data_IF_440668226880
#
_entry.id   IF_440668226880
#
_cell.length_a   1.000
_cell.length_b   1.000
_cell.length_c   1.000
_cell.angle_alpha   90.00
_cell.angle_beta   90.00
_cell.angle_gamma   90.00
#
_symmetry.space_group_name_H-M   'P 1'
#
loop_
_entity.id
_entity.type
_entity.pdbx_description
1 polymer ?
#
# COMPACT_ATOMS: atom_id res chain seq x y z
N UNK A 1 7.21 -21.18 -22.98
CA UNK A 1 5.60 -20.60 -22.77
C UNK A 1 5.28 -19.55 -23.51
N UNK A 2 3.89 -19.27 -23.73
CA UNK A 2 3.17 -18.93 -24.84
C UNK A 2 2.66 -17.30 -24.07
N UNK A 3 3.18 -17.07 -22.79
CA UNK A 3 2.34 -16.07 -21.77
C UNK A 3 3.27 -15.99 -20.69
N UNK A 4 3.26 -14.62 -20.17
CA UNK A 4 3.30 -14.78 -18.65
C UNK A 4 2.42 -15.02 -17.56
N UNK A 5 2.58 -16.27 -16.76
CA UNK A 5 1.61 -16.38 -15.54
C UNK A 5 1.40 -15.30 -14.63
N UNK A 6 -0.38 -14.81 -14.78
CA UNK A 6 -0.78 -13.79 -13.81
C UNK A 6 0.03 -14.39 -12.63
N UNK A 7 0.76 -13.21 -11.82
CA UNK A 7 1.47 -12.93 -10.51
C UNK A 7 1.03 -11.65 -9.72
N UNK A 8 0.58 -11.33 -8.57
CA UNK A 8 0.19 -10.05 -8.31
C UNK A 8 1.51 -10.17 -7.45
N UNK A 9 2.26 -8.59 -6.89
CA UNK A 9 3.48 -8.50 -6.53
C UNK A 9 2.79 -7.50 -5.09
N UNK A 10 2.22 -7.62 -4.07
CA UNK A 10 2.82 -6.34 -3.29
C UNK A 10 3.29 -5.90 -1.84
N UNK A 11 3.70 -4.66 -1.85
CA UNK A 11 4.86 -4.11 -1.29
C UNK A 11 4.66 -3.48 -0.13
N UNK A 12 4.94 -3.69 1.32
CA UNK A 12 4.39 -2.74 2.46
C UNK A 12 6.22 -2.54 3.04
N UNK A 13 6.24 -1.05 3.51
CA UNK A 13 7.04 -0.60 4.28
C UNK A 13 7.34 -0.85 5.56
N UNK A 14 8.05 -1.92 6.53
CA UNK A 14 7.88 -1.78 7.72
C UNK A 14 8.13 -0.17 8.60
N UNK A 15 6.87 0.24 8.74
CA UNK A 15 6.89 1.49 9.13
C UNK A 15 6.32 2.22 10.52
N UNK A 16 6.32 1.03 11.09
CA UNK A 16 6.22 0.99 12.68
C UNK A 16 4.23 1.17 13.16
N UNK A 17 4.13 0.11 14.16
CA UNK A 17 2.78 0.84 14.32
C UNK A 17 1.97 0.98 13.21
N UNK A 18 1.28 -0.58 12.65
CA UNK A 18 -0.07 -0.66 12.18
C UNK A 18 -1.14 0.14 12.48
N UNK A 19 -2.02 1.06 11.92
CA UNK A 19 -3.33 1.31 12.40
C UNK A 19 -4.40 0.92 11.49
N UNK A 20 -5.46 0.99 12.29
CA UNK A 20 -6.84 0.86 11.35
C UNK A 20 -7.06 1.36 9.92
N UNK A 21 -5.95 2.57 9.53
CA UNK A 21 -6.42 3.12 8.40
C UNK A 21 -5.31 2.08 7.39
N UNK A 22 -4.95 1.62 7.63
CA UNK A 22 -3.37 0.87 7.01
C UNK A 22 -4.47 -0.47 6.27
N UNK A 23 -4.90 -1.13 8.00
CA UNK A 23 -5.48 -2.29 7.51
C UNK A 23 -6.83 -2.05 6.53
N UNK A 24 -7.54 -1.37 6.87
CA UNK A 24 -9.01 -1.33 6.23
C UNK A 24 -8.54 -0.80 4.55
N UNK A 25 -7.38 0.33 4.30
CA UNK A 25 -6.88 0.84 3.25
C UNK A 25 -6.23 -0.34 2.06
N UNK A 26 -5.30 -0.97 2.81
CA UNK A 26 -4.37 -2.65 2.39
C UNK A 26 -4.67 -3.55 2.71
N UNK A 27 -4.48 -4.17 3.80
CA UNK A 27 -4.37 -5.28 3.91
C UNK A 27 -5.69 -6.45 4.01
N UNK A 28 -6.75 -5.79 4.53
CA UNK A 28 -8.10 -6.54 3.90
C UNK A 28 -7.72 -6.42 2.48
N UNK A 29 -7.52 -5.99 1.68
CA UNK A 29 -7.70 -5.66 -0.26
C UNK A 29 -6.71 -7.09 -0.07
N UNK A 30 -5.28 -6.90 0.42
CA UNK A 30 -4.58 -8.11 0.26
C UNK A 30 -4.72 -9.61 0.19
N UNK A 31 -5.60 -9.42 1.56
CA UNK A 31 -6.32 -10.59 2.15
C UNK A 31 -7.57 -11.43 0.60
N UNK A 32 -7.91 -10.19 0.21
CA UNK A 32 -9.43 -10.88 -0.68
C UNK A 32 -8.64 -10.80 -2.65
N UNK A 33 -7.56 -10.36 -2.34
CA UNK A 33 -6.77 -10.53 -3.89
C UNK A 33 -6.30 -11.90 -3.60
N UNK A 34 -6.13 -12.40 -2.79
CA UNK A 34 -5.24 -14.16 -2.53
C UNK A 34 -6.22 -14.95 -3.12
N UNK A 35 -7.38 -14.55 -2.82
CA UNK A 35 -8.90 -15.88 -3.05
C UNK A 35 -8.23 -16.78 -4.74
N UNK A 36 -8.29 -15.33 -5.36
CA UNK A 36 -8.22 -15.59 -7.01
C UNK A 36 -7.13 -15.51 -7.50
N UNK A 37 -5.95 -15.22 -7.03
CA UNK A 37 -4.27 -15.02 -7.60
C UNK A 37 -3.60 -15.44 -6.91
N UNK A 38 -2.53 -16.11 -7.50
CA UNK A 38 -1.43 -16.51 -6.87
C UNK A 38 -0.38 -14.59 -6.45
N UNK A 39 -0.32 -14.80 -5.30
CA UNK A 39 0.36 -13.20 -4.25
C UNK A 39 1.76 -13.54 -3.72
N UNK A 40 2.42 -12.89 -3.99
CA UNK A 40 3.17 -12.33 -3.37
C UNK A 40 3.30 -11.27 -2.58
N UNK A 41 3.21 -11.05 -0.97
CA UNK A 41 3.80 -10.22 -0.15
C UNK A 41 5.04 -10.15 0.59
N UNK A 42 5.25 -9.02 0.29
CA UNK A 42 6.95 -8.71 0.79
C UNK A 42 6.90 -7.05 1.53
N UNK A 43 7.57 -7.84 2.55
CA UNK A 43 8.11 -6.98 3.61
C UNK A 43 9.40 -5.85 3.04
N UNK A 44 9.46 -4.50 2.81
CA UNK A 44 10.00 -3.85 1.49
C UNK A 44 11.33 -2.92 2.94
N UNK A 45 11.61 -3.63 3.80
CA UNK A 45 12.71 -3.09 4.37
C UNK A 45 14.16 -1.95 3.43
N UNK A 46 14.27 -2.96 2.47
CA UNK A 46 15.53 -1.88 2.08
C UNK A 46 15.05 -0.28 1.40
N UNK A 47 13.77 -0.36 1.12
CA UNK A 47 13.13 0.73 1.27
C UNK A 47 12.81 1.73 2.63
N UNK A 48 12.74 1.40 3.26
CA UNK A 48 12.32 1.65 4.48
C UNK A 48 13.75 2.74 5.18
N UNK A 49 14.81 2.41 4.38
CA UNK A 49 16.42 2.87 4.99
C UNK A 49 16.85 3.88 3.91
N UNK A 50 15.37 4.23 2.80
CA UNK A 50 15.63 5.63 2.38
C UNK A 50 15.49 6.78 2.62
N UNK A 51 14.52 6.59 3.75
CA UNK A 51 13.96 7.69 3.97
C UNK A 51 14.56 8.11 5.69
N UNK A 52 14.80 6.85 6.08
CA UNK A 52 15.53 7.11 7.75
C UNK A 52 16.90 5.52 7.24
N UNK A 53 18.05 5.56 7.33
CA UNK A 53 18.91 5.29 7.49
C UNK A 53 19.40 4.25 8.61
N UNK A 54 18.98 4.91 9.85
CA UNK A 54 19.11 3.83 11.49
C UNK A 54 17.44 4.02 11.66
N UNK A 55 17.37 3.13 11.87
CA UNK A 55 15.99 2.93 12.69
C UNK A 55 16.54 2.17 13.74
N UNK A 56 15.69 2.37 14.96
CA UNK A 56 15.84 2.09 16.26
C UNK A 56 15.55 0.44 16.53
N UNK A 57 14.48 0.18 15.41
CA UNK A 57 13.90 -1.01 15.77
C UNK A 57 13.29 -1.62 14.51
N UNK A 58 13.94 -1.28 13.94
CA UNK A 58 13.54 -2.12 12.38
C UNK A 58 13.46 -3.78 12.36
N UNK A 59 13.70 -4.33 13.05
CA UNK A 59 13.46 -5.67 13.37
C UNK A 59 12.01 -6.38 13.69
N UNK A 60 11.83 -5.54 15.09
CA UNK A 60 10.31 -5.52 15.31
C UNK A 60 9.43 -5.08 14.57
N UNK A 61 9.70 -4.03 13.95
CA UNK A 61 8.86 -3.36 12.75
C UNK A 61 8.56 -4.51 11.53
N UNK A 62 9.66 -4.74 11.06
CA UNK A 62 9.70 -5.89 9.66
C UNK A 62 8.54 -7.45 10.34
N UNK A 63 8.95 -7.52 11.90
CA UNK A 63 7.89 -9.07 12.07
C UNK A 63 6.89 -8.43 12.34
N UNK A 64 6.08 -7.33 12.65
CA UNK A 64 5.18 -6.94 13.38
C UNK A 64 4.23 -6.68 11.76
N UNK A 65 4.55 -6.20 10.62
CA UNK A 65 4.52 -6.09 9.34
C UNK A 65 3.71 -7.55 9.24
N UNK A 66 4.89 -8.68 8.84
CA UNK A 66 4.48 -10.00 8.35
C UNK A 66 4.07 -10.77 9.34
N UNK A 67 3.63 -10.11 10.85
CA UNK A 67 2.69 -11.24 11.70
C UNK A 67 1.34 -10.36 11.36
N UNK A 68 1.16 -8.93 11.34
CA UNK A 68 -0.32 -8.66 10.64
C UNK A 68 -0.48 -8.74 9.57
N UNK A 69 0.65 -9.29 8.32
CA UNK A 69 -0.31 -9.72 7.44
C UNK A 69 -0.58 -11.43 7.11
N UNK A 70 -0.54 -12.06 8.16
CA UNK A 70 -0.94 -13.37 8.94
C UNK A 70 -1.97 -13.40 9.46
N UNK A 71 -1.81 -12.81 10.73
CA UNK A 71 -2.93 -12.38 11.36
C UNK A 71 -4.49 -11.76 11.10
N UNK A 72 -4.37 -11.23 9.48
CA UNK A 72 -5.63 -10.39 8.95
C UNK A 72 -6.21 -11.53 7.98
N UNK A 73 -5.15 -12.67 7.99
CA UNK A 73 -5.87 -14.29 6.89
C UNK A 73 -4.91 -13.97 5.98
N UNK A 74 -4.15 -13.37 5.26
CA UNK A 74 -2.96 -14.27 4.31
C UNK A 74 -2.25 -15.44 5.11
N UNK A 75 -2.54 -16.56 3.73
CA UNK A 75 -2.25 -18.02 3.62
C UNK A 75 -0.63 -17.67 3.61
N UNK A 76 0.41 -18.08 4.58
CA UNK A 76 1.36 -18.26 3.87
C UNK A 76 1.85 -19.76 3.38
N UNK A 77 0.91 -20.68 3.54
CA UNK A 77 1.29 -21.72 2.78
C UNK A 77 0.54 -21.90 1.20
N UNK A 78 -0.03 -20.97 0.89
CA UNK A 78 -0.74 -21.09 -0.59
C UNK A 78 -0.04 -19.72 -1.40
N UNK A 79 0.45 -19.06 -0.85
CA UNK A 79 1.12 -17.38 -0.67
C UNK A 79 3.03 -17.29 -0.31
N UNK A 80 3.39 -16.49 -0.97
CA UNK A 80 5.04 -15.96 -0.75
C UNK A 80 4.21 -14.76 0.19
N UNK A 81 5.26 -14.53 2.00
CA UNK A 81 4.76 -13.92 2.44
C UNK A 81 6.77 -13.81 2.65
N UNK A 82 7.26 -12.96 2.82
CA UNK A 82 8.62 -12.65 3.08
C UNK A 82 9.30 -11.06 3.24
N UNK A 83 10.66 -11.08 4.07
CA UNK A 83 11.19 -9.85 4.12
C UNK A 83 12.44 -9.60 2.61
N UNK A 84 11.88 -8.46 2.43
CA UNK A 84 13.23 -7.93 0.47
C UNK A 84 14.31 -8.19 0.97
N UNK A 85 14.90 -7.59 2.25
CA UNK A 85 16.59 -7.91 2.42
C UNK A 85 16.93 -9.45 2.27
N UNK A 86 16.07 -9.99 2.55
CA UNK A 86 16.20 -11.70 3.11
C UNK A 86 16.52 -12.98 1.43
N UNK A 87 16.46 -11.72 0.26
CA UNK A 87 16.64 -12.35 -1.06
C UNK A 87 17.37 -11.05 -2.01
N UNK A 88 18.91 -11.45 -1.78
CA UNK A 88 19.77 -10.32 -2.61
C UNK A 88 19.97 -10.49 -3.63
N UNK A 89 18.70 -11.03 -4.76
CA UNK A 89 18.14 -10.90 -5.79
C UNK A 89 17.54 -9.64 -6.29
N UNK A 90 16.92 -9.31 -5.38
CA UNK A 90 15.89 -7.61 -5.45
C UNK A 90 17.62 -5.85 -5.18
N UNK A 91 18.23 -6.93 -4.97
CA UNK A 91 19.49 -5.67 -4.97
C UNK A 91 20.02 -5.75 -6.30
N UNK A 92 20.66 -6.97 -6.34
CA UNK A 92 21.18 -7.48 -7.74
C UNK A 92 20.70 -7.04 -8.86
N UNK A 93 19.51 -7.11 -9.00
CA UNK A 93 18.45 -6.69 -10.73
C UNK A 93 18.09 -4.77 -10.13
N UNK A 94 17.96 -4.49 -9.23
CA UNK A 94 17.91 -3.31 -8.77
C UNK A 94 19.36 -2.42 -9.62
N UNK A 95 20.90 -2.93 -8.96
CA UNK A 95 21.90 -2.39 -9.83
C UNK A 95 21.95 -2.50 -11.53
N UNK A 96 21.14 -4.01 -12.13
CA UNK A 96 21.46 -3.51 -13.31
C UNK A 96 19.65 -2.78 -14.03
N UNK A 97 19.35 -2.87 -13.24
CA UNK A 97 17.90 -1.51 -13.48
C UNK A 97 18.60 -0.06 -13.38
N UNK A 98 19.86 0.41 -12.28
CA UNK A 98 19.65 1.20 -12.43
C UNK A 98 20.93 1.02 -13.51
N UNK A 99 21.53 0.87 -14.44
CA UNK A 99 22.25 0.75 -15.51
C UNK A 99 21.60 0.77 -16.82
N UNK A 100 19.94 0.36 -16.99
CA UNK A 100 18.99 0.54 -17.71
C UNK A 100 18.12 1.97 -17.96
N UNK A 101 18.17 2.45 -16.45
CA UNK A 101 17.11 3.48 -16.22
C UNK A 101 17.49 4.27 -16.57
N UNK A 102 17.24 6.00 -16.72
CA UNK A 102 18.25 6.88 -17.32
C UNK A 102 17.81 7.97 -15.93
N UNK A 103 18.75 8.83 -15.67
CA UNK A 103 19.29 9.86 -14.99
C UNK A 103 17.50 10.62 -15.06
N UNK A 104 17.49 11.01 -16.12
CA UNK A 104 16.39 12.14 -16.67
C UNK A 104 15.02 11.74 -16.10
N UNK A 105 14.67 10.45 -16.10
CA UNK A 105 13.92 9.63 -16.07
C UNK A 105 13.48 9.60 -13.90
N UNK A 106 14.26 9.27 -13.23
CA UNK A 106 14.57 9.92 -11.68
C UNK A 106 14.40 11.15 -11.53
N UNK A 107 15.09 11.92 -12.17
CA UNK A 107 14.76 13.50 -11.84
C UNK A 107 13.16 14.29 -11.89
N UNK A 108 12.63 13.28 -12.72
CA UNK A 108 11.36 14.42 -12.67
C UNK A 108 10.38 13.00 -12.40
N UNK A 109 10.60 12.25 -11.03
CA UNK A 109 9.74 11.39 -10.23
C UNK A 109 8.89 12.74 -9.43
N UNK A 110 8.01 12.69 -9.15
CA UNK A 110 7.48 13.87 -8.42
C UNK A 110 7.31 13.22 -6.59
N UNK A 111 7.76 12.56 -6.65
CA UNK A 111 8.58 11.92 -4.93
C UNK A 111 9.67 12.12 -4.56
N UNK A 112 10.08 12.27 -5.56
CA UNK A 112 11.74 12.63 -5.42
C UNK A 112 12.06 14.29 -4.90
N UNK A 113 10.84 14.56 -5.68
CA UNK A 113 10.76 16.27 -6.19
C UNK A 113 10.28 16.73 -4.82
N UNK A 114 9.36 15.99 -3.70
CA UNK A 114 8.74 16.42 -2.86
C UNK A 114 9.29 16.02 -1.09
N UNK A 115 9.94 14.95 -1.47
CA UNK A 115 10.58 14.06 -0.76
C UNK A 115 12.18 14.98 0.13
N UNK A 116 12.94 15.16 -1.33
CA UNK A 116 14.54 16.19 -1.45
C UNK A 116 14.02 17.61 -1.35
N UNK A 117 12.80 18.41 -1.89
CA UNK A 117 12.69 19.60 -1.66
C UNK A 117 13.25 20.73 -2.34
N UNK A 118 14.04 21.54 -1.42
CA UNK A 118 14.82 23.02 -1.68
C UNK A 118 15.92 22.34 -1.78
N UNK A 119 16.52 21.33 -1.02
CA UNK A 119 18.17 21.15 -1.26
C UNK A 119 18.30 19.84 -1.91
N UNK A 120 18.30 19.62 -2.92
CA UNK A 120 18.05 18.28 -3.55
C UNK A 120 19.51 17.93 -3.73
N UNK A 121 20.74 18.23 -3.66
CA UNK A 121 22.19 17.90 -3.55
C UNK A 121 22.47 17.23 -1.90
N UNK A 122 21.55 17.48 -1.19
CA UNK A 122 21.55 16.31 0.26
C UNK A 122 20.35 15.59 0.03
N UNK A 123 20.01 15.08 -0.94
CA UNK A 123 19.01 13.76 -0.67
C UNK A 123 20.13 12.69 -1.36
N UNK A 124 19.80 11.83 -0.47
CA UNK A 124 20.05 10.00 -0.57
C UNK A 124 20.41 9.81 -2.13
N UNK A 125 20.74 9.29 -2.79
CA UNK A 125 21.37 8.47 -3.76
C UNK A 125 20.53 7.20 -4.42
N UNK A 126 19.95 6.40 -3.01
CA UNK A 126 19.31 5.77 -2.42
C UNK A 126 17.46 6.26 -2.43
N UNK A 127 17.15 7.67 -1.93
CA UNK A 127 15.96 8.48 -2.33
C UNK A 127 15.78 8.70 -3.58
N UNK A 128 16.97 8.98 -4.72
CA UNK A 128 16.29 8.52 -5.74
C UNK A 128 16.36 7.57 -6.59
N UNK A 129 17.11 6.46 -6.09
CA UNK A 129 17.13 5.30 -7.24
C UNK A 129 16.23 4.47 -6.49
N UNK A 130 15.38 4.57 -5.63
CA UNK A 130 14.34 3.45 -5.06
C UNK A 130 13.44 3.06 -5.96
N UNK A 131 13.26 3.87 -7.09
CA UNK A 131 11.93 3.41 -8.09
C UNK A 131 12.33 2.20 -8.85
N UNK A 132 13.66 2.49 -9.06
CA UNK A 132 14.77 1.23 -9.73
C UNK A 132 14.50 -0.33 -8.88
N UNK A 133 14.67 -0.37 -7.39
CA UNK A 133 14.70 -0.89 -6.19
C UNK A 133 12.98 -1.62 -6.86
N UNK A 134 12.12 -0.50 -6.97
CA UNK A 134 10.47 -1.14 -7.15
C UNK A 134 10.22 -2.10 -8.21
N UNK A 135 11.33 -1.43 -9.30
CA UNK A 135 11.11 -2.23 -10.05
C UNK A 135 11.72 -3.39 -10.34
N UNK A 136 12.96 -4.05 -9.46
CA UNK A 136 13.38 -5.11 -9.28
C UNK A 136 12.51 -5.88 -8.34
N UNK A 137 12.26 -5.56 -7.82
CA UNK A 137 10.92 -5.91 -6.22
C UNK A 137 10.21 -6.69 -7.07
N UNK A 138 9.42 -6.34 -8.45
CA UNK A 138 7.97 -6.80 -8.67
C UNK A 138 8.66 -7.84 -10.04
N UNK A 139 9.95 -7.50 -10.81
CA UNK A 139 10.06 -8.04 -11.81
C UNK A 139 11.20 -9.43 -11.30
N UNK A 140 11.67 -9.54 -10.43
CA UNK A 140 12.52 -10.92 -9.95
C UNK A 140 11.34 -11.87 -10.40
N UNK A 141 10.41 -11.62 -9.24
CA UNK A 141 9.27 -12.61 -9.56
C UNK A 141 8.69 -12.84 -11.20
N UNK A 142 8.95 -11.84 -11.66
CA UNK A 142 8.27 -11.55 -13.12
C UNK A 142 6.47 -11.47 -12.89
N UNK A 143 6.29 -10.46 -11.93
CA UNK A 143 5.22 -10.25 -11.53
C UNK A 143 4.30 -9.01 -12.71
N UNK A 144 2.81 -9.67 -12.61
CA UNK A 144 2.75 -9.08 -14.03
C UNK A 144 1.59 -8.07 -13.28
N UNK A 145 1.15 -7.98 -12.17
CA UNK A 145 0.23 -7.21 -11.24
C UNK A 145 0.59 -6.49 -10.38
N UNK A 146 0.27 -5.22 -9.83
CA UNK A 146 0.76 -4.47 -8.62
C UNK A 146 -0.54 -3.77 -8.16
N UNK A 147 -1.04 -4.08 -6.84
CA UNK A 147 -2.09 -3.18 -6.10
C UNK A 147 -1.47 -1.79 -6.13
N UNK A 148 -1.60 -0.75 -6.78
CA UNK A 148 -1.40 0.44 -6.15
C UNK A 148 -2.14 1.67 -5.83
N UNK A 149 -2.08 2.46 -5.00
CA UNK A 149 -2.49 3.42 -4.50
C UNK A 149 -2.01 4.43 -5.94
N UNK A 150 -2.94 5.96 -6.25
CA UNK A 150 -2.63 7.07 -6.91
C UNK A 150 -1.28 7.58 -6.42
N UNK A 151 -0.94 7.56 -5.89
CA UNK A 151 0.37 8.27 -5.28
C UNK A 151 1.67 7.32 -5.58
N UNK A 152 1.53 5.95 -6.44
CA UNK A 152 2.44 5.05 -6.40
C UNK A 152 2.45 4.80 -8.03
N UNK A 153 1.41 5.38 -9.18
CA UNK A 153 1.11 5.38 -10.27
C UNK A 153 2.73 5.19 -11.14
N UNK A 154 3.08 6.62 -10.74
CA UNK A 154 4.34 6.61 -11.64
C UNK A 154 5.63 6.31 -11.35
N UNK A 155 5.84 5.37 -10.06
CA UNK A 155 6.61 4.26 -10.08
C UNK A 155 6.78 2.80 -10.84
N UNK A 156 4.74 2.72 -11.00
CA UNK A 156 4.61 1.33 -11.86
C UNK A 156 4.99 1.71 -13.04
N UNK A 157 4.61 2.51 -13.81
CA UNK A 157 4.84 3.21 -15.16
C UNK A 157 6.64 3.14 -15.49
N UNK A 158 7.32 3.77 -14.84
CA UNK A 158 8.56 3.65 -14.39
C UNK A 158 9.36 2.02 -14.48
N UNK A 159 8.78 1.25 -13.95
CA UNK A 159 8.53 -0.21 -13.82
C UNK A 159 8.53 -0.85 -15.07
N UNK A 160 7.14 -0.40 -15.43
CA UNK A 160 7.23 -0.61 -17.30
C UNK A 160 8.15 -0.16 -18.30
N UNK A 161 8.86 1.00 -18.21
CA UNK A 161 9.39 1.52 -19.39
C UNK A 161 10.81 0.76 -18.66
N UNK A 162 11.39 0.57 -17.43
CA UNK A 162 12.40 0.03 -17.35
C UNK A 162 12.73 -1.57 -18.07
N UNK A 163 11.31 -2.45 -17.70
CA UNK A 163 11.01 -3.64 -18.61
C UNK A 163 11.23 -3.46 -20.07
N UNK A 164 10.46 -2.74 -20.19
CA UNK A 164 10.21 -2.36 -21.84
C UNK A 164 12.25 -2.29 -22.58
N UNK A 165 12.38 -0.93 -21.43
CA UNK A 165 13.84 -0.97 -22.46
C UNK A 165 14.71 -2.03 -22.42
N UNK A 166 14.79 -2.89 -21.43
CA UNK A 166 15.65 -3.83 -20.75
C UNK A 166 15.03 -5.03 -22.27
N UNK A 167 13.63 -5.40 -22.32
CA UNK A 167 12.81 -6.56 -23.55
C UNK A 167 13.89 -6.03 -24.49
N UNK A 168 13.46 -4.47 -25.45
CA UNK A 168 13.89 -4.30 -26.87
C UNK A 168 15.95 -4.18 -26.82
N UNK A 169 16.32 -3.89 -25.89
CA UNK A 169 17.99 -4.10 -26.08
C UNK A 169 18.51 -5.34 -25.88
N UNK A 170 17.73 -6.02 -25.27
CA UNK A 170 18.27 -7.38 -25.31
C UNK A 170 17.34 -8.80 -26.20
N UNK A 171 16.81 -8.54 -26.80
CA UNK A 171 15.45 -8.95 -27.97
C UNK A 171 16.33 -10.54 -28.04
N UNK A 172 17.69 -10.28 -28.92
CA UNK A 172 18.36 -11.20 -29.79
C UNK A 172 18.82 -12.14 -28.32
N UNK A 173 19.10 -11.67 -27.59
CA UNK A 173 19.98 -12.12 -26.24
C UNK A 173 19.03 -13.57 -25.75
N UNK A 174 17.92 -12.62 -25.28
CA UNK A 174 16.46 -13.19 -24.82
C UNK A 174 16.23 -14.65 -25.92
N UNK A 175 15.88 -14.42 -26.83
CA UNK A 175 16.14 -15.26 -27.49
C UNK A 175 16.63 -16.60 -27.71
N UNK A 176 18.04 -16.10 -27.85
CA UNK A 176 19.46 -16.94 -27.99
C UNK A 176 18.93 -18.03 -26.88
N UNK A 177 19.03 -17.83 -25.33
CA UNK A 177 19.27 -18.63 -24.56
C UNK A 177 17.15 -19.17 -24.35
N UNK A 178 16.68 -19.34 -25.56
CA UNK A 178 15.94 -19.82 -25.16
C UNK A 178 14.67 -19.91 -23.80
N UNK A 179 14.71 -18.43 -23.14
CA UNK A 179 14.04 -18.25 -22.48
C UNK A 179 12.94 -16.62 -22.85
N UNK A 180 12.12 -15.98 -22.04
CA UNK A 180 11.41 -15.19 -22.10
C UNK A 180 9.80 -15.71 -22.88
N UNK A 181 9.21 -14.53 -23.85
CA UNK A 181 8.02 -15.23 -24.59
C UNK A 181 7.91 -13.88 -25.51
N UNK A 182 7.10 -14.11 -26.47
CA UNK A 182 6.58 -13.32 -27.88
C UNK A 182 5.84 -12.28 -27.19
N UNK A 183 5.60 -11.20 -27.43
CA UNK A 183 4.87 -10.43 -26.66
C UNK A 183 4.49 -9.02 -27.99
N UNK A 184 3.74 -7.82 -27.38
CA UNK A 184 3.54 -7.00 -28.16
C UNK A 184 4.19 -5.68 -27.26
N UNK A 185 5.24 -5.25 -27.63
CA UNK A 185 4.95 -3.18 -27.56
C UNK A 185 4.61 -2.24 -28.21
N UNK A 186 3.86 -1.81 -27.63
CA UNK A 186 2.92 -0.44 -28.67
C UNK A 186 2.16 -1.40 -30.10
N UNK A 187 3.26 -1.12 -30.90
CA UNK A 187 2.39 -1.72 -32.52
C UNK A 187 4.10 -2.99 -32.82
N UNK A 188 4.82 -2.77 -32.11
CA UNK A 188 6.23 -4.03 -32.53
C UNK A 188 6.10 -5.26 -31.84
N UNK A 189 6.28 -6.38 -32.55
CA UNK A 189 6.73 -7.74 -31.53
C UNK A 189 7.78 -7.70 -31.34
N UNK A 190 8.14 -8.00 -30.17
CA UNK A 190 9.25 -8.45 -29.42
C UNK A 190 9.75 -9.61 -29.16
N UNK A 191 10.68 -10.51 -28.54
CA UNK A 191 10.91 -11.47 -27.26
C UNK A 191 11.28 -10.98 -26.14
N UNK A 192 10.44 -10.97 -25.07
CA UNK A 192 10.06 -10.14 -23.46
C UNK A 192 10.96 -11.14 -22.76
N UNK A 193 12.15 -10.50 -22.05
CA UNK A 193 12.18 -11.72 -20.52
C UNK A 193 11.47 -11.00 -19.71
N UNK A 194 10.77 -9.64 -19.47
CA UNK A 194 10.28 -9.46 -18.40
C UNK A 194 8.68 -9.20 -18.51
N UNK A 195 7.64 -9.47 -17.89
CA UNK A 195 6.64 -8.55 -18.05
C UNK A 195 5.92 -6.93 -18.03
N UNK A 196 4.97 -6.85 -19.00
CA UNK A 196 4.77 -5.08 -18.55
C UNK A 196 3.70 -5.49 -17.41
N UNK A 197 3.97 -5.21 -16.41
CA UNK A 197 3.20 -5.19 -15.10
C UNK A 197 2.10 -3.98 -15.32
N UNK A 198 0.86 -4.20 -14.74
CA UNK A 198 -0.40 -3.75 -14.90
C UNK A 198 -0.87 -3.16 -13.45
N UNK A 199 -1.31 -2.23 -13.12
CA UNK A 199 -1.86 -1.87 -12.22
C UNK A 199 -3.27 -2.49 -12.00
N UNK A 200 -3.31 -3.05 -10.76
CA UNK A 200 -4.64 -3.87 -9.69
C UNK A 200 -5.27 -2.26 -9.37
N UNK A 201 -6.40 -1.91 -9.85
CA UNK A 201 -7.21 -0.85 -9.24
C UNK A 201 -8.48 -1.24 -9.04
N UNK A 202 -8.08 -1.84 -7.74
CA UNK A 202 -9.21 -2.12 -6.97
C UNK A 202 -10.58 -0.76 -6.51
N UNK A 203 -11.39 -0.35 -6.51
CA UNK A 203 -12.60 0.95 -6.34
C UNK A 203 -11.64 1.13 -5.04
N UNK A 204 -11.96 2.89 -4.38
CA UNK A 204 -12.13 3.37 -3.83
C UNK A 204 -11.87 2.69 -2.10
N UNK A 205 -10.10 2.61 -1.97
CA UNK A 205 -9.77 2.33 -0.58
C UNK A 205 -10.89 3.31 0.61
N UNK A 206 -11.19 2.37 1.69
CA UNK A 206 -12.30 3.26 2.97
C UNK A 206 -10.91 3.98 3.58
N UNK A 207 -11.10 5.55 2.92
CA UNK A 207 -10.07 6.28 3.56
C UNK A 207 -10.62 6.86 5.16
N UNK A 208 -9.87 5.95 5.72
CA UNK A 208 -10.00 6.04 7.57
C UNK A 208 -9.14 7.53 7.97
N UNK A 209 -9.61 8.60 8.40
CA UNK A 209 -9.45 9.49 9.22
C UNK A 209 -9.23 9.83 10.55
N UNK A 210 -8.53 11.11 11.28
CA UNK A 210 -7.73 11.08 12.22
C UNK A 210 -9.01 11.05 12.93
N UNK A 211 -9.37 10.44 13.75
CA UNK A 211 -10.10 10.69 15.36
C UNK A 211 -10.92 11.55 15.89
N UNK A 212 -9.28 12.68 15.61
CA UNK A 212 -9.42 14.29 16.04
C UNK A 212 -9.42 14.88 15.37
N UNK A 213 -9.28 15.15 14.14
CA UNK A 213 -9.40 15.75 12.60
C UNK A 213 -10.09 14.88 11.89
N UNK A 214 -10.91 14.84 11.55
CA UNK A 214 -11.86 14.30 10.40
C UNK A 214 -11.35 14.61 8.97
N UNK A 215 -10.57 15.55 8.63
CA UNK A 215 -10.18 16.42 7.79
C UNK A 215 -8.63 16.08 6.96
N UNK A 216 -8.27 15.37 8.36
CA UNK A 216 -6.90 14.54 8.05
C UNK A 216 -6.52 13.10 7.88
N UNK A 217 -5.92 12.65 7.17
CA UNK A 217 -6.25 10.96 7.13
C UNK A 217 -5.19 10.54 8.01
N UNK A 218 -5.58 9.34 8.80
CA UNK A 218 -5.17 9.07 9.92
C UNK A 218 -3.65 8.48 9.53
N UNK A 219 -3.16 9.18 10.41
CA UNK A 219 -1.82 8.76 10.26
C UNK A 219 -0.50 8.34 11.69
N UNK A 220 0.56 7.46 11.65
CA UNK A 220 1.38 7.19 12.56
C UNK A 220 2.22 8.36 12.89
N UNK A 221 2.41 9.24 12.11
CA UNK A 221 3.56 10.60 13.11
C UNK A 221 2.52 11.80 13.49
N UNK A 222 1.13 11.54 13.52
CA UNK A 222 -0.03 12.33 14.55
C UNK A 222 0.74 12.21 16.21
N UNK A 223 1.31 13.68 16.63
CA UNK A 223 1.62 13.68 17.94
C UNK A 223 0.60 12.95 18.86
N UNK A 224 -0.49 13.01 18.69
CA UNK A 224 -1.78 12.52 19.51
C UNK A 224 -1.84 10.94 18.97
N UNK A 225 -1.84 9.84 20.63
CA UNK A 225 -2.19 8.75 19.73
C UNK A 225 -3.68 8.26 19.91
N UNK A 226 -4.29 9.61 20.57
CA UNK A 226 -5.57 9.59 20.60
C UNK A 226 -6.40 10.06 18.91
N UNK A 227 -5.39 10.49 18.19
CA UNK A 227 -5.88 10.28 16.44
C UNK A 227 -6.16 8.85 15.78
N UNK A 228 -5.63 7.52 16.25
CA UNK A 228 -5.56 6.58 15.49
C UNK A 228 -6.20 5.20 16.31
N UNK A 229 -6.31 4.86 15.98
CA UNK A 229 -6.50 3.00 16.28
C UNK A 229 -5.07 1.97 15.59
N UNK A 230 -4.21 2.26 16.74
CA UNK A 230 -3.20 1.02 16.44
C UNK A 230 -3.65 -0.48 15.97
N UNK A 231 -3.41 -1.17 15.48
CA UNK A 231 -3.60 -2.63 15.19
C UNK A 231 -3.31 -3.56 16.34
N UNK A 232 -1.84 -3.08 17.53
CA UNK A 232 -1.97 -3.81 18.73
C UNK A 232 -2.80 -3.02 19.85
N UNK A 233 -3.17 -2.18 19.88
CA UNK A 233 -4.33 -2.03 20.47
C UNK A 233 -5.45 -2.51 21.21
N UNK A 234 -5.58 -2.79 22.89
CA UNK A 234 -5.79 -3.49 23.49
C UNK A 234 -7.51 -3.10 23.50
N UNK A 235 -8.87 -3.66 23.98
CA UNK A 235 -9.87 -3.59 24.05
C UNK A 235 -10.21 -2.10 24.51
N UNK A 236 -9.22 -1.78 25.88
CA UNK A 236 -9.54 -0.87 26.16
C UNK A 236 -9.15 0.96 25.66
N UNK A 237 -8.40 0.12 24.78
CA UNK A 237 -7.32 1.36 24.22
C UNK A 237 -8.38 1.58 22.90
N UNK A 238 -8.86 0.94 22.57
CA UNK A 238 -9.69 1.28 21.21
C UNK A 238 -11.29 1.89 21.76
N UNK A 239 -11.79 1.62 23.09
CA UNK A 239 -13.08 2.07 23.44
C UNK A 239 -12.25 3.48 24.33
N UNK A 240 -11.44 3.39 24.50
CA UNK A 240 -11.07 4.78 25.02
C UNK A 240 -10.74 6.09 23.99
N UNK A 241 -10.18 5.38 23.04
CA UNK A 241 -10.11 5.93 21.32
C UNK A 241 -11.40 6.79 20.95
N UNK A 242 -12.24 5.26 20.52
CA UNK A 242 -13.33 5.77 19.76
C UNK A 242 -14.32 6.64 20.98
N UNK A 243 -14.33 6.55 22.13
CA UNK A 243 -15.13 7.88 22.65
C UNK A 243 -14.41 8.90 23.07
N UNK A 244 -13.73 8.74 23.02
CA UNK A 244 -12.72 10.70 22.53
C UNK A 244 -12.57 11.01 21.38
N UNK A 245 -12.83 10.34 20.60
CA UNK A 245 -13.20 10.57 18.81
C UNK A 245 -13.93 11.77 18.78
N UNK A 246 -13.24 12.80 18.25
CA UNK A 246 -14.33 14.05 18.29
C UNK A 246 -15.08 13.87 17.31
N UNK A 247 -16.51 14.88 17.72
CA UNK A 247 -17.53 14.15 17.19
C UNK A 247 -18.20 16.29 16.87
N UNK A 248 -19.23 16.37 15.56
CA UNK A 248 -19.88 17.62 16.15
C UNK A 248 -20.83 17.59 16.99
N UNK A 249 -21.43 19.14 17.07
CA UNK A 249 -22.76 18.53 18.74
C UNK A 249 -23.88 17.87 17.98
N UNK A 250 -23.91 17.41 16.54
CA UNK A 250 -25.44 17.34 16.28
C UNK A 250 -25.89 15.81 16.40
N UNK A 251 -26.69 15.57 16.48
CA UNK A 251 -27.10 13.68 16.25
C UNK A 251 -26.37 12.94 15.19
N UNK A 252 -26.48 11.93 14.90
CA UNK A 252 -26.35 10.86 13.17
C UNK A 252 -27.41 11.99 12.31
N UNK A 253 -26.94 12.43 10.98
CA UNK A 253 -27.72 12.44 10.10
C UNK A 253 -28.69 11.18 9.41
N UNK A 254 -29.89 10.87 9.29
CA UNK A 254 -30.57 9.62 8.86
C UNK A 254 -29.99 9.37 7.38
N UNK A 255 -29.83 10.40 6.77
CA UNK A 255 -29.33 10.00 4.96
C UNK A 255 -28.00 10.93 4.94
N UNK A 256 -27.49 9.90 3.55
CA UNK A 256 -25.81 10.13 3.34
C UNK A 256 -25.40 11.78 3.09
N UNK A 257 -26.49 12.16 2.43
CA UNK A 257 -26.23 13.72 2.31
C UNK A 257 -26.07 14.95 3.60
N UNK A 258 -26.94 14.64 4.74
CA UNK A 258 -26.21 14.97 5.62
C UNK A 258 -25.25 14.71 6.08
N UNK A 259 -24.06 14.05 5.62
CA UNK A 259 -22.79 13.80 6.12
C UNK A 259 -21.67 14.98 5.50
N UNK A 260 -22.83 15.46 4.70
CA UNK A 260 -22.13 16.74 3.83
C UNK A 260 -21.41 17.56 4.71
N UNK A 261 -19.76 18.04 4.85
CA UNK A 261 -19.58 18.90 5.76
C UNK A 261 -19.67 18.50 7.04
N UNK A 262 -19.60 17.36 7.63
CA UNK A 262 -19.48 16.52 8.87
C UNK A 262 -18.73 15.65 8.75
N UNK A 263 -17.10 16.23 8.81
CA UNK A 263 -16.07 14.99 8.31
C UNK A 263 -15.87 14.17 9.61
N UNK A 264 -16.10 14.59 10.94
CA UNK A 264 -15.53 13.86 12.07
C UNK A 264 -16.92 12.65 12.13
N UNK A 265 -18.74 12.74 11.53
CA UNK A 265 -19.44 11.75 11.62
C UNK A 265 -18.98 10.58 10.10
N UNK A 266 -18.64 11.74 9.28
CA UNK A 266 -18.34 10.93 8.03
C UNK A 266 -17.50 10.00 8.29
N UNK A 267 -16.56 9.87 9.27
CA UNK A 267 -15.41 8.92 9.13
C UNK A 267 -15.64 7.90 10.30
N UNK A 268 -16.66 8.42 11.56
CA UNK A 268 -17.31 7.50 12.18
C UNK A 268 -17.81 6.55 11.74
N UNK A 269 -18.85 7.00 10.95
CA UNK A 269 -20.09 6.33 10.11
C UNK A 269 -19.34 5.38 8.71
N UNK A 270 -17.96 5.74 8.29
CA UNK A 270 -16.96 4.98 7.68
C UNK A 270 -16.78 4.02 8.22
N UNK A 271 -15.73 4.29 9.30
CA UNK A 271 -15.42 3.41 9.78
C UNK A 271 -15.95 2.20 10.27
N UNK A 272 -17.40 2.37 10.70
CA UNK A 272 -18.53 1.09 11.22
C UNK A 272 -18.78 0.29 10.05
N UNK A 273 -19.08 0.98 8.86
CA UNK A 273 -19.20 0.49 7.24
C UNK A 273 -18.35 -0.50 7.07
N UNK A 274 -17.07 -0.17 7.23
CA UNK A 274 -16.02 -0.75 6.51
C UNK A 274 -15.92 -2.32 7.41
N UNK A 275 -16.11 -2.05 8.98
CA UNK A 275 -15.61 -3.09 9.85
C UNK A 275 -16.70 -4.38 9.65
N UNK A 276 -17.93 -3.62 9.41
CA UNK A 276 -19.58 -4.25 9.54
C UNK A 276 -19.57 -4.91 8.31
N UNK A 277 -18.88 -4.59 7.29
CA UNK A 277 -18.99 -4.72 5.75
C UNK A 277 -20.53 -4.54 5.04
N UNK A 278 -21.17 -3.16 5.60
CA UNK A 278 -21.66 -2.07 5.54
C UNK A 278 -21.71 -1.18 4.64
N UNK A 279 -23.12 -0.65 3.80
CA UNK A 279 -22.87 0.60 3.10
C UNK A 279 -23.10 1.30 4.20
N UNK A 280 -22.35 3.06 4.25
CA UNK A 280 -22.75 3.62 4.80
C UNK A 280 -24.60 4.12 5.47
N UNK A 281 -25.02 4.36 4.21
CA UNK A 281 -26.08 4.18 4.25
C UNK A 281 -26.96 2.99 5.10
N UNK A 282 -26.32 2.15 5.45
CA UNK A 282 -27.36 0.67 5.59
C UNK A 282 -27.21 1.43 7.82
N UNK A 283 -25.53 1.72 7.93
CA UNK A 283 -25.42 2.21 9.23
C UNK A 283 -26.32 3.98 9.55
N UNK A 284 -26.78 4.28 8.65
CA UNK A 284 -27.91 5.71 8.71
C UNK A 284 -28.89 5.56 9.14
N UNK A 285 -29.41 4.36 8.40
CA UNK A 285 -30.89 3.64 8.13
C UNK A 285 -30.93 3.12 9.93
N UNK A 286 -29.86 2.82 10.43
CA UNK A 286 -29.66 2.05 12.25
C UNK A 286 -29.65 3.08 13.13
N UNK A 287 -28.74 3.75 12.85
CA UNK A 287 -28.19 5.44 13.71
C UNK A 287 -28.64 6.63 13.35
N UNK A 288 -29.38 6.95 12.10
CA UNK A 288 -29.69 7.83 12.06
C UNK A 288 -30.65 8.55 12.77
N UNK A 289 -30.27 9.93 13.32
CA UNK A 289 -31.28 10.60 14.37
C UNK A 289 -30.49 9.93 15.64
N UNK A 290 -30.21 9.28 15.74
CA UNK A 290 -29.54 9.22 17.43
C UNK A 290 -28.25 10.13 17.91
N UNK A 291 -28.39 10.11 18.94
CA UNK A 291 -27.23 10.69 19.23
C UNK A 291 -25.60 9.96 19.61
N UNK A 292 -24.76 10.63 19.14
CA UNK A 292 -23.43 9.97 19.28
C UNK A 292 -22.87 9.21 20.22
N UNK A 293 -23.50 9.54 21.88
CA UNK A 293 -23.25 8.55 23.16
C UNK A 293 -24.38 7.30 22.95
N UNK A 294 -24.40 6.98 21.66
CA UNK A 294 -24.68 5.55 21.44
C UNK A 294 -24.34 5.27 20.21
N UNK A 295 -23.98 5.92 19.38
CA UNK A 295 -23.20 5.16 18.42
C UNK A 295 -21.97 4.76 18.78
N UNK A 296 -20.84 5.71 19.12
CA UNK A 296 -19.62 5.15 19.86
C UNK A 296 -19.51 4.39 20.50
N UNK A 297 -20.50 4.02 21.61
CA UNK A 297 -20.35 2.20 22.31
C UNK A 297 -20.34 1.64 21.43
N UNK A 298 -21.80 1.62 20.32
CA UNK A 298 -21.83 0.72 19.40
C UNK A 298 -20.97 0.18 18.27
N UNK A 299 -19.97 1.14 17.98
CA UNK A 299 -19.00 1.45 16.81
C UNK A 299 -17.38 0.96 17.77
N UNK A 300 -17.12 0.86 18.94
CA UNK A 300 -16.22 0.50 19.89
C UNK A 300 -16.28 -0.94 19.87
N UNK A 301 -17.69 -1.69 20.88
CA UNK A 301 -18.06 -2.93 20.49
C UNK A 301 -17.43 -3.68 19.34
N UNK A 302 -17.77 -3.12 18.05
CA UNK A 302 -17.43 -3.66 16.47
C UNK A 302 -16.08 -3.58 16.22
N UNK A 303 -15.44 -2.73 16.88
CA UNK A 303 -14.21 -2.73 16.65
C UNK A 303 -12.95 -3.33 17.82
N UNK A 304 -13.71 -3.51 18.52
CA UNK A 304 -12.65 -4.93 19.41
C UNK A 304 -13.35 -6.14 19.01
#
# INVERSE_FOLDING_TARGET
MNSFKPLVFSGVQPTGNLHLGNYLGAIRKFVALQENNDCIYCVVDLHAITAQLVHDDLRGQIRSIAAAFIASGIDPKKHIVFNQSAVPQHAELAWIFNCVARIGWMNRMTQFKDKAGKDRENASLGLLAYPSLMAADILVYRATHVPVGDDQKQHLELARDIAQKFNIDFQDKIRATGTGVDMVVGEEPIHGYFPLVEPLIDGPAPRVMSLRDGTKKMSKSDPSDLSRINLMDDADEILKKIRKAKTDPEGLPSELEGLEGRPEAANLVGIYAALADRTKADVLAEFGGQQFSVFKPALADLAV
#
